data_IF_797118654445
#
_entry.id   IF_797118654445
#
_cell.length_a   1.000
_cell.length_b   1.000
_cell.length_c   1.000
_cell.angle_alpha   90.00
_cell.angle_beta   90.00
_cell.angle_gamma   90.00
#
_symmetry.space_group_name_H-M   'P 1'
#
loop_
_entity.id
_entity.type
_entity.pdbx_description
1 polymer ?
#
# COMPACT_ATOMS: atom_id res chain seq x y z
N UNK A 1 -9.25 -4.52 25.37
CA UNK A 1 -8.49 -4.22 23.89
C UNK A 1 -8.27 -5.35 23.67
N UNK A 2 -8.48 -5.83 22.55
CA UNK A 2 -8.17 -7.29 21.11
C UNK A 2 -6.73 -7.04 20.91
N UNK A 3 -5.72 -7.92 21.49
CA UNK A 3 -4.89 -7.79 21.08
C UNK A 3 -4.95 -7.84 19.51
N UNK A 4 -4.49 -6.86 18.54
CA UNK A 4 -4.45 -6.87 16.52
C UNK A 4 -3.17 -7.76 16.50
N UNK A 5 -2.08 -8.33 17.37
CA UNK A 5 -1.35 -9.42 16.97
C UNK A 5 -1.99 -10.94 16.48
N UNK A 6 -2.88 -11.50 17.03
CA UNK A 6 -3.81 -12.52 16.48
C UNK A 6 -4.45 -12.02 14.99
N UNK A 7 -4.65 -11.28 14.86
CA UNK A 7 -5.74 -10.75 13.65
C UNK A 7 -5.17 -11.05 12.33
N UNK A 8 -3.66 -10.46 12.67
CA UNK A 8 -2.92 -10.37 11.20
C UNK A 8 -2.07 -11.81 10.62
N UNK A 9 -1.84 -12.36 11.36
CA UNK A 9 -1.40 -13.93 10.81
C UNK A 9 -1.76 -14.97 11.77
N UNK A 10 -2.27 -15.76 11.17
CA UNK A 10 -2.88 -16.87 11.50
C UNK A 10 -1.80 -17.96 11.24
N UNK A 11 -1.57 -19.25 12.77
CA UNK A 11 -0.40 -20.00 12.57
C UNK A 11 -0.32 -20.55 10.98
N UNK A 12 -1.12 -21.25 10.07
CA UNK A 12 -1.26 -21.54 8.95
C UNK A 12 -0.09 -20.83 7.87
N UNK A 13 -0.40 -19.28 7.96
CA UNK A 13 0.63 -18.62 6.83
C UNK A 13 1.89 -18.54 7.40
N UNK A 14 1.96 -18.70 8.72
CA UNK A 14 3.44 -18.88 9.86
C UNK A 14 3.78 -19.99 8.92
N UNK A 15 3.21 -21.13 9.41
CA UNK A 15 4.18 -22.34 9.04
C UNK A 15 4.14 -22.97 7.13
N UNK A 16 3.14 -22.03 6.65
CA UNK A 16 3.84 -21.83 5.23
C UNK A 16 4.88 -21.07 4.59
N UNK A 17 5.27 -19.85 5.20
CA UNK A 17 6.24 -19.20 5.11
C UNK A 17 7.89 -19.94 5.46
N UNK A 18 7.64 -20.87 6.58
CA UNK A 18 8.71 -21.42 7.29
C UNK A 18 8.87 -23.05 6.40
N UNK A 19 7.75 -23.17 5.86
CA UNK A 19 8.25 -24.53 4.46
C UNK A 19 8.50 -24.24 3.43
N UNK A 20 8.19 -22.58 3.12
CA UNK A 20 8.75 -22.62 1.88
C UNK A 20 10.44 -21.15 1.98
N UNK A 21 11.02 -21.26 2.78
CA UNK A 21 12.02 -20.40 2.82
C UNK A 21 12.74 -19.76 1.67
N UNK A 22 12.71 -20.62 -0.08
CA UNK A 22 12.97 -20.17 -0.75
C UNK A 22 11.78 -19.43 -1.73
N UNK A 23 10.89 -19.20 -1.23
CA UNK A 23 9.86 -18.37 -1.99
C UNK A 23 9.73 -16.95 -1.75
N UNK A 24 9.54 -16.15 -2.81
CA UNK A 24 8.97 -14.94 -2.33
C UNK A 24 8.07 -14.18 -2.12
N UNK A 25 7.62 -13.23 -0.68
CA UNK A 25 6.59 -13.37 -0.11
C UNK A 25 5.80 -12.35 -0.57
N UNK A 26 4.52 -12.59 -1.54
CA UNK A 26 4.45 -11.38 -1.47
C UNK A 26 3.01 -10.30 -1.28
N UNK A 27 2.66 -9.64 -0.96
CA UNK A 27 1.58 -9.12 -0.07
C UNK A 27 0.97 -8.06 -1.28
N UNK A 28 -0.29 -8.15 -1.03
CA UNK A 28 -1.63 -7.69 -1.84
C UNK A 28 -2.92 -6.74 -1.19
N UNK A 29 -2.99 -5.72 -1.34
CA UNK A 29 -4.23 -5.22 -1.00
C UNK A 29 -4.67 -4.21 -1.57
N UNK A 30 -6.27 -3.67 -1.64
CA UNK A 30 -6.77 -3.12 -2.27
C UNK A 30 -7.60 -1.93 -1.23
N UNK A 31 -7.69 -1.09 -1.51
CA UNK A 31 -8.04 0.49 0.07
C UNK A 31 -7.99 -0.04 1.15
N UNK A 32 -9.14 0.10 2.04
CA UNK A 32 -8.49 -0.49 3.46
C UNK A 32 -7.66 -1.65 3.19
N UNK A 33 -7.82 -2.70 2.70
CA UNK A 33 -7.12 -3.90 2.79
C UNK A 33 -5.56 -3.62 1.99
N UNK A 34 -5.15 -2.49 1.36
CA UNK A 34 -3.92 -2.15 1.11
C UNK A 34 -3.04 -1.52 2.31
N UNK A 35 -4.04 -0.93 3.46
CA UNK A 35 -3.24 -0.30 4.41
C UNK A 35 -3.28 -1.54 5.38
N UNK A 36 -4.45 -2.26 5.38
CA UNK A 36 -3.77 -3.90 6.49
C UNK A 36 -2.99 -4.47 5.90
N UNK A 37 -2.16 -5.09 4.52
CA UNK A 37 -1.27 -5.42 3.91
C UNK A 37 -0.14 -4.98 4.01
N UNK A 38 -0.32 -3.61 4.34
CA UNK A 38 1.26 -3.09 4.78
C UNK A 38 1.47 -2.87 6.46
N UNK A 39 0.37 -2.88 7.08
CA UNK A 39 0.98 -3.39 8.55
C UNK A 39 0.66 -4.88 8.71
N UNK A 40 0.28 -5.71 8.04
CA UNK A 40 0.90 -7.73 7.99
C UNK A 40 2.39 -7.39 7.80
N UNK A 41 3.51 -6.86 6.79
CA UNK A 41 4.21 -7.11 5.74
C UNK A 41 5.24 -6.67 6.83
N UNK A 42 4.81 -5.54 7.56
CA UNK A 42 5.53 -4.65 8.35
C UNK A 42 5.57 -5.74 10.03
N UNK A 43 4.40 -6.33 10.43
CA UNK A 43 4.93 -7.20 11.55
C UNK A 43 5.50 -8.41 11.24
N UNK A 44 5.42 -8.78 9.86
CA UNK A 44 5.92 -10.00 9.55
C UNK A 44 7.81 -10.37 9.27
N UNK A 45 8.39 -8.88 9.32
CA UNK A 45 9.67 -8.56 9.43
C UNK A 45 10.03 -8.21 10.59
N UNK A 46 9.25 -7.67 11.18
CA UNK A 46 9.37 -6.87 12.80
C UNK A 46 9.60 -8.30 13.30
N UNK A 47 8.89 -9.45 13.29
CA UNK A 47 9.11 -10.79 14.12
C UNK A 47 9.49 -11.29 13.68
N UNK A 48 10.28 -11.03 12.55
CA UNK A 48 11.21 -12.17 11.86
C UNK A 48 10.84 -13.37 11.37
N UNK A 49 9.36 -13.25 11.09
CA UNK A 49 8.91 -14.42 10.20
C UNK A 49 9.36 -14.26 9.07
N UNK A 50 9.40 -13.20 8.33
CA UNK A 50 10.06 -13.43 6.91
C UNK A 50 11.44 -12.33 7.33
N UNK A 51 12.24 -12.92 6.44
CA UNK A 51 13.80 -12.27 6.51
C UNK A 51 14.14 -11.58 5.61
N UNK A 52 14.26 -10.19 5.44
CA UNK A 52 14.52 -9.35 3.74
C UNK A 52 15.67 -9.86 3.65
N UNK A 53 16.67 -10.59 4.07
CA UNK A 53 18.18 -11.02 3.59
C UNK A 53 18.20 -12.24 2.22
N UNK A 54 16.76 -13.48 2.90
CA UNK A 54 16.54 -14.63 2.16
C UNK A 54 15.32 -14.62 0.98
N UNK A 55 14.26 -13.73 1.72
CA UNK A 55 12.99 -13.69 0.94
C UNK A 55 12.55 -12.33 0.32
N UNK A 56 13.11 -11.07 -0.10
CA UNK A 56 12.81 -10.01 0.13
C UNK A 56 11.38 -9.90 -0.22
N UNK A 57 10.40 -9.21 0.90
CA UNK A 57 9.45 -9.24 0.89
C UNK A 57 8.80 -8.42 -0.40
N UNK A 58 7.88 -8.47 -0.69
CA UNK A 58 7.15 -7.95 -1.70
C UNK A 58 5.83 -6.87 -1.49
N UNK A 59 5.24 -5.70 -1.38
CA UNK A 59 4.21 -5.26 -0.81
C UNK A 59 3.75 -3.97 -2.37
N UNK A 60 2.58 -4.79 -2.50
CA UNK A 60 1.59 -3.86 -4.20
C UNK A 60 0.84 -3.44 -3.20
N UNK A 61 -0.03 -2.29 -3.25
CA UNK A 61 -1.09 -1.97 -3.07
C UNK A 61 -1.83 -1.12 -4.21
N UNK A 62 -3.12 -0.91 -3.98
CA UNK A 62 -4.31 -0.26 -4.69
C UNK A 62 -5.04 0.51 -4.21
N UNK A 63 -4.98 1.84 -4.49
CA UNK A 63 -5.99 2.69 -3.83
C UNK A 63 -5.57 2.62 -2.29
N UNK A 64 -4.55 2.92 -1.44
CA UNK A 64 -4.23 2.78 -0.43
C UNK A 64 -4.49 3.61 -0.01
N UNK A 65 -5.32 3.95 1.19
CA UNK A 65 -4.90 5.38 2.33
C UNK A 65 -3.98 5.12 2.85
N UNK A 66 -3.49 6.51 3.00
CA UNK A 66 -2.47 7.08 4.44
C UNK A 66 -2.68 6.07 5.49
N UNK A 67 -1.93 5.45 5.64
CA UNK A 67 -1.78 4.10 7.26
C UNK A 67 -1.12 4.99 8.19
N UNK A 68 -0.19 5.62 8.41
CA UNK A 68 0.68 5.76 9.37
C UNK A 68 1.11 7.02 9.33
N UNK A 69 1.81 7.59 11.18
CA UNK A 69 2.20 8.45 11.30
C UNK A 69 3.37 8.91 10.42
N UNK A 70 4.59 9.77 10.79
CA UNK A 70 5.71 9.99 9.83
C UNK A 70 6.63 9.11 10.73
N UNK A 71 6.66 8.79 11.73
CA UNK A 71 7.83 8.03 12.35
C UNK A 71 7.24 6.63 11.65
N UNK A 72 6.39 6.04 11.69
CA UNK A 72 5.79 4.65 11.25
C UNK A 72 6.44 4.70 9.65
N UNK A 73 6.18 5.82 8.36
CA UNK A 73 6.58 5.43 7.59
C UNK A 73 7.92 5.73 7.70
N UNK A 74 8.83 6.44 8.37
CA UNK A 74 10.34 5.75 8.15
C UNK A 74 10.88 4.67 8.84
N UNK A 75 10.45 4.34 9.75
CA UNK A 75 10.54 2.72 10.35
C UNK A 75 10.36 1.59 8.74
N UNK A 76 9.10 2.02 8.60
CA UNK A 76 8.67 1.01 7.25
C UNK A 76 9.98 1.08 6.01
N UNK A 77 9.64 2.32 6.18
CA UNK A 77 10.70 2.87 4.70
C UNK A 77 12.18 2.16 4.97
N UNK A 78 12.70 2.37 6.04
CA UNK A 78 14.37 1.35 6.33
C UNK A 78 13.95 0.54 6.44
N UNK A 79 12.77 -0.75 6.34
CA UNK A 79 12.74 -2.19 6.50
C UNK A 79 12.46 -2.70 5.90
N UNK A 80 11.46 -2.47 4.59
CA UNK A 80 10.56 -2.54 3.63
C UNK A 80 11.24 -1.71 2.11
N UNK A 81 11.77 -2.32 1.13
CA UNK A 81 12.39 -1.42 0.36
C UNK A 81 11.58 -2.05 -0.74
N UNK A 82 10.92 -3.03 -0.95
CA UNK A 82 10.38 -3.58 -2.39
C UNK A 82 8.96 -3.51 -2.03
N UNK A 83 8.44 -2.23 -2.46
CA UNK A 83 6.69 -2.24 -2.01
C UNK A 83 6.67 -0.63 -3.00
N UNK A 84 5.10 -0.89 -3.69
CA UNK A 84 4.72 0.10 -4.77
C UNK A 84 3.34 0.13 -4.70
N UNK A 85 2.78 1.38 -4.23
CA UNK A 85 1.50 2.34 -4.43
C UNK A 85 1.14 1.70 -5.01
N UNK A 86 0.09 1.58 -6.20
CA UNK A 86 -0.27 2.00 -7.58
C UNK A 86 -1.74 2.87 -6.74
N UNK A 87 -2.09 3.87 -7.43
CA UNK A 87 -3.33 4.74 -7.23
C UNK A 87 -3.23 5.36 -8.79
N UNK A 88 -4.51 5.29 -8.85
CA UNK A 88 -5.50 5.76 -10.25
C UNK A 88 -5.59 7.17 -10.08
N UNK A 89 -5.26 8.22 -10.77
CA UNK A 89 -5.45 9.64 -10.27
C UNK A 89 -6.88 10.15 -10.10
N UNK A 90 -7.21 10.97 -9.63
CA UNK A 90 -8.30 11.08 -8.94
C UNK A 90 -9.29 10.00 -7.85
N UNK A 91 -8.32 9.24 -7.59
CA UNK A 91 -8.75 7.72 -6.10
C UNK A 91 -9.11 9.17 -4.91
N UNK A 92 -10.29 9.38 -4.59
CA UNK A 92 -10.97 9.86 -3.54
C UNK A 92 -9.81 9.13 -2.19
N UNK A 93 -10.24 7.73 -2.15
CA UNK A 93 -9.62 7.08 -1.14
C UNK A 93 -8.59 7.29 -0.39
N UNK A 94 -7.14 7.18 -1.90
CA UNK A 94 -5.72 7.23 -1.49
C UNK A 94 -5.41 8.58 -1.29
N UNK A 95 -6.50 9.84 -1.07
CA UNK A 95 -5.92 10.98 -0.57
C UNK A 95 -6.54 11.10 0.98
N UNK A 96 -6.89 9.87 1.08
CA UNK A 96 -7.30 10.20 3.15
C UNK A 96 -6.79 9.20 3.68
N UNK A 97 -6.17 9.48 5.14
CA UNK A 97 -7.28 10.90 5.47
C UNK A 97 -6.62 11.87 5.20
N UNK A 98 -7.25 12.97 4.58
CA UNK A 98 -6.58 14.41 3.99
C UNK A 98 -5.46 14.78 5.09
N UNK A 99 -4.50 15.38 3.76
CA UNK A 99 -3.17 16.18 4.63
C UNK A 99 -3.33 17.67 5.31
N UNK A 100 -3.90 17.33 6.47
CA UNK A 100 -4.86 18.88 6.90
C UNK A 100 -3.71 19.41 7.89
N UNK A 101 -3.31 20.33 8.62
CA UNK A 101 -2.14 20.73 9.29
C UNK A 101 -2.14 20.25 10.40
N UNK A 102 -3.07 19.46 11.16
CA UNK A 102 -2.75 18.94 12.08
C UNK A 102 -2.92 16.83 11.76
N UNK A 103 -3.03 16.95 10.56
CA UNK A 103 -2.78 15.03 10.04
C UNK A 103 -1.66 14.59 10.68
N UNK A 104 -1.41 13.95 11.36
CA UNK A 104 -0.14 12.97 11.01
C UNK A 104 -0.10 11.93 10.24
N UNK A 105 -0.83 11.68 10.05
CA UNK A 105 -0.55 10.30 8.51
C UNK A 105 -0.05 10.93 7.35
N UNK A 106 0.63 9.85 6.67
CA UNK A 106 1.44 9.91 5.74
C UNK A 106 1.46 8.70 5.11
N UNK A 107 1.85 8.81 3.46
CA UNK A 107 1.48 7.71 2.99
C UNK A 107 3.25 7.18 2.73
N UNK A 108 3.56 5.86 2.40
CA UNK A 108 4.27 4.88 2.30
C UNK A 108 4.99 5.46 1.11
N UNK A 109 6.12 5.65 0.90
CA UNK A 109 7.04 5.60 -0.33
C UNK A 109 6.75 5.18 -1.83
N UNK A 110 6.86 5.49 -2.95
CA UNK A 110 7.00 3.94 -3.69
C UNK A 110 5.81 4.16 -4.43
N UNK A 111 5.07 5.43 -5.27
CA UNK A 111 4.21 5.58 -5.36
C UNK A 111 3.84 5.42 -6.99
N UNK A 112 2.74 4.60 -7.39
CA UNK A 112 3.17 4.85 -9.19
C UNK A 112 1.87 4.71 -9.42
N UNK A 113 1.95 6.40 -9.99
CA UNK A 113 0.34 7.26 -10.15
C UNK A 113 0.52 6.55 -11.74
N UNK A 114 -1.08 6.20 -11.80
CA UNK A 114 -1.64 5.70 -13.03
C UNK A 114 -2.75 7.04 -13.34
N UNK A 115 -2.59 7.60 -14.94
CA UNK A 115 -3.84 8.33 -15.18
C UNK A 115 -5.50 7.83 -14.84
N UNK A 116 -5.58 9.35 -14.84
CA UNK A 116 -7.46 8.72 -14.68
C UNK A 116 -7.89 7.20 -16.26
N UNK A 117 -7.60 7.19 -17.39
CA UNK A 117 -8.01 6.47 -17.80
C UNK A 117 -7.06 4.77 -18.00
N UNK A 118 -6.22 5.11 -17.43
CA UNK A 118 -5.21 3.70 -16.82
C UNK A 118 -4.61 3.43 -18.09
N UNK A 119 -3.99 4.21 -18.95
CA UNK A 119 -3.29 4.29 -20.54
C UNK A 119 -1.87 4.21 -20.31
N UNK A 120 -1.38 4.94 -19.03
CA UNK A 120 -0.05 5.71 -18.74
C UNK A 120 0.05 5.68 -16.94
N UNK A 121 1.39 5.45 -17.12
CA UNK A 121 1.55 5.44 -15.60
C UNK A 121 3.35 6.37 -15.53
N UNK A 122 3.90 6.63 -14.23
CA UNK A 122 4.79 7.42 -13.83
C UNK A 122 5.26 6.70 -12.44
N UNK A 123 6.52 6.59 -12.45
CA UNK A 123 6.68 5.95 -10.91
C UNK A 123 7.69 7.15 -10.30
N UNK A 124 6.91 7.32 -9.26
CA UNK A 124 7.68 8.29 -7.99
C UNK A 124 8.34 7.61 -6.80
N UNK A 125 9.65 7.52 -6.78
CA UNK A 125 10.29 7.06 -5.65
C UNK A 125 10.19 7.64 -4.45
N UNK A 126 10.56 8.82 -4.78
CA UNK A 126 10.27 10.23 -3.21
C UNK A 126 9.31 10.47 -3.28
N UNK A 127 8.10 9.83 -3.14
CA UNK A 127 6.42 10.16 -2.32
C UNK A 127 6.98 9.58 -1.16
N UNK A 128 8.26 10.49 -0.23
CA UNK A 128 8.25 10.42 1.27
C UNK A 128 7.62 11.61 1.71
N UNK A 129 6.33 11.58 2.14
CA UNK A 129 5.81 12.72 3.02
C UNK A 129 4.96 13.80 2.04
N UNK A 130 4.74 13.22 0.70
CA UNK A 130 3.54 14.10 -0.46
C UNK A 130 4.44 15.57 -1.04
N UNK A 131 6.18 14.93 -1.21
CA UNK A 131 6.42 16.46 -1.73
C UNK A 131 6.64 16.09 -3.19
N UNK A 132 5.18 16.46 -3.45
CA UNK A 132 4.78 16.44 -5.16
C UNK A 132 5.79 17.60 -5.79
N UNK A 133 6.72 17.96 -5.64
CA UNK A 133 7.73 18.66 -6.14
C UNK A 133 7.96 18.09 -8.12
N UNK A 134 7.73 17.02 -8.46
CA UNK A 134 7.78 16.67 -9.61
C UNK A 134 6.48 16.65 -10.24
N UNK A 135 5.79 17.16 -11.06
CA UNK A 135 4.91 17.37 -11.89
C UNK A 135 4.07 16.31 -12.50
N UNK A 136 5.02 15.21 -12.66
CA UNK A 136 4.35 14.07 -13.31
C UNK A 136 3.97 13.38 -12.27
N UNK A 137 4.27 13.07 -10.53
CA UNK A 137 3.73 12.92 -9.65
C UNK A 137 2.41 13.43 -9.45
N UNK A 138 2.19 14.86 -9.14
CA UNK A 138 0.78 15.20 -8.63
C UNK A 138 -0.13 14.64 -9.17
N UNK A 139 -1.13 14.23 -7.88
CA UNK A 139 -2.66 13.88 -8.44
C UNK A 139 -3.76 15.23 -8.74
N UNK A 140 -4.26 14.61 -9.69
CA UNK A 140 -5.53 15.54 -9.44
C UNK A 140 -5.90 15.99 -8.19
N UNK A 141 -6.83 17.16 -8.17
CA UNK A 141 -7.84 17.94 -7.44
C UNK A 141 -8.84 17.48 -7.89
N UNK A 142 -9.66 16.59 -8.49
CA UNK A 142 -10.92 16.70 -8.81
C UNK A 142 -10.61 14.78 -8.82
N UNK A 143 -11.18 14.66 -7.67
CA UNK A 143 -11.32 12.96 -7.30
C UNK A 143 -12.88 12.61 -7.51
N UNK A 144 -12.99 11.20 -7.70
CA UNK A 144 -14.23 10.87 -7.86
C UNK A 144 -14.17 9.08 -7.17
N UNK A 145 -15.07 8.77 -6.39
CA UNK A 145 -15.07 6.91 -6.09
C UNK A 145 -14.83 6.19 -6.71
N UNK A 146 -15.34 7.03 -8.45
CA UNK A 146 -15.30 5.81 -9.38
C UNK A 146 -13.56 5.30 -9.57
N UNK A 147 -12.88 6.24 -9.48
CA UNK A 147 -11.49 6.09 -9.85
C UNK A 147 -10.98 5.09 -8.59
N UNK A 148 -12.08 4.74 -7.66
CA UNK A 148 -11.08 4.29 -6.66
C UNK A 148 -12.10 2.62 -6.86
N UNK A 149 -12.72 2.38 -7.41
CA UNK A 149 -13.52 0.85 -7.87
C UNK A 149 -13.22 0.68 -9.12
N UNK A 150 -11.88 1.36 -9.92
CA UNK A 150 -12.31 0.95 -11.63
C UNK A 150 -10.60 0.33 -11.33
N UNK A 151 -9.96 -0.69 -11.35
CA UNK A 151 -8.57 -0.53 -11.35
C UNK A 151 -8.52 -1.42 -12.55
N UNK A 152 -7.17 -1.10 -13.27
CA UNK A 152 -6.65 -2.05 -14.05
C UNK A 152 -8.03 -2.23 -15.38
N UNK A 153 -8.88 -2.24 -15.49
CA UNK A 153 -10.07 -2.03 -16.37
C UNK A 153 -11.06 -1.26 -16.00
N UNK A 154 -11.71 -0.65 -16.83
CA UNK A 154 -12.63 0.82 -16.38
C UNK A 154 -14.13 0.12 -16.07
N UNK A 155 -14.00 -0.94 -17.02
CA UNK A 155 -15.64 -1.38 -16.90
C UNK A 155 -15.74 -2.91 -15.82
N UNK A 156 -14.69 -2.71 -15.28
CA UNK A 156 -14.64 -3.86 -13.72
C UNK A 156 -14.82 -2.97 -12.22
N UNK A 157 -15.89 -3.49 -11.38
CA UNK A 157 -16.17 -2.66 -10.61
C UNK A 157 -16.14 -4.03 -9.42
N UNK A 158 -14.94 -3.94 -9.19
CA UNK A 158 -14.33 -4.94 -8.14
C UNK A 158 -15.75 -4.94 -7.37
N UNK A 159 -16.43 -4.43 -6.50
CA UNK A 159 -17.58 -4.37 -5.56
C UNK A 159 -18.85 -5.19 -5.78
N UNK A 160 -18.58 -5.57 -7.27
CA UNK A 160 -20.03 -5.95 -8.16
C UNK A 160 -19.58 -7.73 -7.98
N UNK A 161 -18.26 -7.91 -8.24
CA UNK A 161 -17.70 -9.14 -7.77
C UNK A 161 -17.15 -10.22 -6.91
N UNK A 162 -17.47 -9.55 -5.72
CA UNK A 162 -17.46 -10.01 -4.21
C UNK A 162 -19.02 -10.66 -3.89
N UNK A 163 -19.75 -12.07 -4.41
CA UNK A 163 -20.34 -12.51 -3.87
C UNK A 163 -19.91 -13.86 -3.44
#
# INVERSE_FOLDING_TARGET
MLKMKEIIFVPEVISDIEAHPGYQFIVTGHSLGGAVASLAIYEAVNRNYISPKYNEPVLITYGQPRTGNEQFVTDFNSKITNYFRVVRDGDIVASIPYALINNPYRHLGGLILVNKEMTSMNYCPKDIGEDYSDKQCQRSTSVDIKYHTHYFNPDTNFSSRCR
#
